data_IF_263731315302
#
_entry.id   IF_263731315302
#
_cell.length_a   1.000
_cell.length_b   1.000
_cell.length_c   1.000
_cell.angle_alpha   90.00
_cell.angle_beta   90.00
_cell.angle_gamma   90.00
#
_symmetry.space_group_name_H-M   'P 1'
#
loop_
_entity.id
_entity.type
_entity.pdbx_description
1 polymer ?
#
# COMPACT_ATOMS: atom_id res chain seq x y z
N UNK A 1 -30.89 6.77 3.67
CA UNK A 1 -29.94 7.12 4.74
C UNK A 1 -28.50 6.61 4.25
N UNK A 2 -27.54 7.06 4.80
CA UNK A 2 -26.31 6.45 4.74
C UNK A 2 -25.81 4.85 5.18
N UNK A 3 -25.09 4.64 4.83
CA UNK A 3 -24.67 3.29 5.36
C UNK A 3 -23.84 3.35 6.72
N UNK A 4 -23.47 2.20 7.69
CA UNK A 4 -23.02 2.74 8.79
C UNK A 4 -21.46 2.87 8.29
N UNK A 5 -21.10 2.34 7.37
CA UNK A 5 -19.87 2.18 6.77
C UNK A 5 -19.59 4.09 6.11
N UNK A 6 -20.59 4.53 5.13
CA UNK A 6 -20.53 5.54 5.12
C UNK A 6 -20.33 6.74 6.21
N UNK A 7 -21.05 6.37 6.98
CA UNK A 7 -20.97 7.87 8.26
C UNK A 7 -18.92 7.65 8.72
N UNK A 8 -18.83 6.34 8.86
CA UNK A 8 -17.12 6.11 9.58
C UNK A 8 -16.19 6.03 8.77
N UNK A 9 -16.23 6.01 7.64
CA UNK A 9 -14.88 5.87 6.07
C UNK A 9 -13.85 5.76 6.52
N UNK A 10 -13.69 7.45 7.57
CA UNK A 10 -12.29 7.51 7.58
C UNK A 10 -11.65 7.23 8.56
N UNK A 11 -12.70 6.86 9.63
CA UNK A 11 -11.93 6.40 10.62
C UNK A 11 -11.13 5.05 10.55
N UNK A 12 -12.30 4.18 9.24
CA UNK A 12 -11.81 3.00 8.75
C UNK A 12 -10.34 2.97 8.13
N UNK A 13 -10.60 3.98 7.08
CA UNK A 13 -9.48 4.63 6.49
C UNK A 13 -8.55 4.88 7.06
N UNK A 14 -8.55 5.26 8.63
CA UNK A 14 -6.94 5.38 9.53
C UNK A 14 -6.70 6.64 9.58
N UNK A 15 -8.21 7.51 9.39
CA UNK A 15 -7.66 9.04 10.42
C UNK A 15 -7.35 9.17 11.90
N UNK A 16 -8.16 8.24 12.07
CA UNK A 16 -7.37 8.25 13.87
C UNK A 16 -6.42 7.02 14.23
N UNK A 17 -5.50 6.22 13.29
CA UNK A 17 -4.90 5.74 12.96
C UNK A 17 -5.09 4.39 13.79
N UNK A 18 -7.11 3.92 13.44
CA UNK A 18 -7.52 2.82 13.23
C UNK A 18 -7.27 2.66 15.67
N UNK A 19 -7.03 3.83 16.52
CA UNK A 19 -7.50 3.37 17.62
C UNK A 19 -9.27 3.04 18.00
N UNK A 20 -8.98 1.68 18.94
CA UNK A 20 -9.81 1.45 19.44
C UNK A 20 -10.61 0.55 18.02
N UNK A 21 -9.73 0.26 17.12
CA UNK A 21 -10.90 -0.49 16.29
C UNK A 21 -10.32 -2.03 15.66
N UNK A 22 -8.74 -2.30 16.13
CA UNK A 22 -7.74 -3.07 15.91
C UNK A 22 -8.35 -4.20 17.06
N UNK A 23 -8.16 -3.70 18.23
CA UNK A 23 -8.34 -4.88 19.33
C UNK A 23 -9.63 -4.33 20.29
N UNK A 24 -10.81 -4.88 20.34
CA UNK A 24 -11.11 -6.06 19.65
C UNK A 24 -11.63 -5.62 17.76
N UNK A 25 -11.38 -5.97 17.16
CA UNK A 25 -11.28 -5.68 15.99
C UNK A 25 -12.68 -5.50 15.47
N UNK A 26 -12.59 -4.27 15.18
CA UNK A 26 -14.46 -3.41 14.54
C UNK A 26 -14.74 -4.40 13.41
N UNK A 27 -15.91 -4.94 13.59
CA UNK A 27 -16.78 -5.57 12.15
C UNK A 27 -16.16 -4.93 10.65
N UNK A 28 -16.53 -3.79 10.89
CA UNK A 28 -16.66 -3.00 9.62
C UNK A 28 -15.01 -2.63 9.35
N UNK A 29 -14.26 -2.68 10.48
CA UNK A 29 -12.37 -2.44 9.56
C UNK A 29 -12.78 -3.88 9.09
N UNK A 30 -12.98 -5.06 9.55
CA UNK A 30 -12.72 -6.46 9.51
C UNK A 30 -13.26 -6.51 7.78
N UNK A 31 -14.26 -6.19 7.41
CA UNK A 31 -15.19 -6.17 6.46
C UNK A 31 -14.23 -5.85 5.08
N UNK A 32 -13.43 -4.09 5.37
CA UNK A 32 -12.82 -3.34 4.69
C UNK A 32 -11.87 -4.03 4.58
N UNK A 33 -11.16 -4.83 5.10
CA UNK A 33 -9.88 -5.64 5.32
C UNK A 33 -9.92 -6.80 4.32
N UNK A 34 -10.89 -7.65 4.85
CA UNK A 34 -11.24 -8.51 3.49
C UNK A 34 -11.40 -8.27 2.10
N UNK A 35 -12.15 -7.10 2.43
CA UNK A 35 -12.82 -6.56 0.80
C UNK A 35 -11.21 -6.21 -0.06
N UNK A 36 -10.29 -5.42 0.83
CA UNK A 36 -8.87 -5.23 0.32
C UNK A 36 -7.85 -6.36 -0.16
N UNK A 37 -8.22 -7.54 0.34
CA UNK A 37 -7.59 -8.73 0.53
C UNK A 37 -7.74 -9.26 -0.59
N UNK A 38 -9.27 -9.26 -0.93
CA UNK A 38 -10.11 -9.63 -2.58
C UNK A 38 -9.81 -9.34 -3.40
N UNK A 39 -9.54 -7.90 -3.51
CA UNK A 39 -8.38 -7.30 -4.59
C UNK A 39 -7.50 -7.89 -4.66
N UNK A 40 -6.60 -7.56 -3.79
CA UNK A 40 -5.15 -8.39 -4.19
C UNK A 40 -4.98 -9.49 -4.57
N UNK A 41 -6.40 -10.61 -3.98
CA UNK A 41 -6.07 -11.61 -4.67
C UNK A 41 -6.91 -12.16 -6.07
N UNK A 42 -7.48 -10.91 -6.37
CA UNK A 42 -7.82 -10.73 -7.81
C UNK A 42 -6.66 -10.79 -8.74
N UNK A 43 -5.50 -10.01 -8.31
CA UNK A 43 -4.67 -9.98 -9.01
C UNK A 43 -4.03 -11.52 -8.96
N UNK A 44 -3.87 -12.02 -8.06
CA UNK A 44 -3.71 -13.35 -8.35
C UNK A 44 -3.67 -14.36 -8.90
N UNK A 45 -5.29 -14.46 -9.46
CA UNK A 45 -6.07 -15.09 -10.26
C UNK A 45 -5.75 -14.30 -11.92
N UNK A 46 -6.25 -13.11 -12.14
CA UNK A 46 -5.69 -12.60 -13.02
C UNK A 46 -4.27 -13.23 -14.17
N UNK A 47 -2.99 -12.98 -13.09
CA UNK A 47 -2.18 -13.42 -13.69
C UNK A 47 -2.24 -15.12 -14.17
N UNK A 48 -2.46 -15.89 -13.50
CA UNK A 48 -3.30 -17.18 -13.49
C UNK A 48 -3.37 -17.73 -15.02
N UNK A 49 -4.44 -16.77 -15.16
CA UNK A 49 -4.93 -16.78 -16.41
C UNK A 49 -4.12 -16.59 -18.07
N UNK A 50 -3.10 -15.41 -17.77
CA UNK A 50 -2.39 -15.57 -18.60
C UNK A 50 -0.84 -15.41 -17.89
N UNK A 51 -0.28 -16.35 -17.99
CA UNK A 51 1.18 -16.88 -17.29
C UNK A 51 2.24 -16.41 -18.49
N UNK A 52 1.54 -15.82 -19.59
CA UNK A 52 2.86 -14.64 -20.35
C UNK A 52 2.52 -13.44 -20.41
N UNK A 53 2.16 -13.21 -19.60
CA UNK A 53 1.74 -11.42 -18.92
C UNK A 53 2.58 -11.59 -17.91
N UNK A 54 4.20 -12.10 -17.46
CA UNK A 54 5.02 -11.97 -17.11
C UNK A 54 5.52 -10.31 -16.38
N UNK A 55 4.69 -9.44 -16.67
CA UNK A 55 4.53 -7.95 -16.47
C UNK A 55 3.70 -7.63 -15.76
N UNK A 56 2.56 -7.97 -15.80
CA UNK A 56 1.40 -7.65 -14.84
C UNK A 56 1.75 -8.07 -13.63
N UNK A 57 1.85 -6.60 -12.68
CA UNK A 57 2.10 -6.40 -11.05
C UNK A 57 0.60 -6.10 -10.21
N UNK A 58 -0.04 -5.58 -10.89
CA UNK A 58 -2.11 -4.66 -10.41
C UNK A 58 -2.34 -4.24 -10.91
N UNK A 59 -3.75 -3.54 -10.86
CA UNK A 59 -4.80 -2.77 -11.56
C UNK A 59 -5.06 -1.65 -10.45
N UNK A 60 -5.01 -0.89 -11.23
CA UNK A 60 -6.25 0.40 -11.04
C UNK A 60 -7.70 0.27 -10.84
N UNK A 61 -8.77 0.47 -9.77
CA UNK A 61 -9.48 0.56 -10.03
C UNK A 61 -10.55 1.88 -9.01
N UNK A 62 -11.76 2.27 -9.72
CA UNK A 62 -12.42 2.94 -9.10
C UNK A 62 -13.99 2.33 -8.47
N UNK A 63 -14.61 2.86 -7.67
CA UNK A 63 -15.72 2.06 -7.25
C UNK A 63 -16.89 2.84 -8.02
N UNK A 64 -18.01 2.53 -8.58
CA UNK A 64 -18.88 2.91 -9.39
C UNK A 64 -20.04 3.45 -8.93
N UNK A 65 -20.93 3.93 -9.08
CA UNK A 65 -22.00 5.02 -8.21
C UNK A 65 -22.81 4.09 -7.21
N UNK A 66 -23.26 2.90 -7.46
CA UNK A 66 -24.00 2.42 -6.86
C UNK A 66 -22.76 2.09 -5.67
N UNK A 67 -22.04 1.51 -5.26
CA UNK A 67 -20.40 1.89 -3.91
C UNK A 67 -20.42 3.00 -3.56
N UNK A 68 -20.30 3.71 -4.78
CA UNK A 68 -19.93 4.91 -3.50
C UNK A 68 -20.91 5.50 -2.60
N UNK A 69 -22.34 5.24 -3.41
CA UNK A 69 -23.88 4.73 -2.16
C UNK A 69 -23.73 4.36 -1.07
N UNK A 70 -22.82 3.23 -1.13
CA UNK A 70 -22.65 2.57 0.18
C UNK A 70 -21.27 2.59 1.03
N UNK A 71 -20.21 3.44 0.39
CA UNK A 71 -18.89 3.60 0.75
C UNK A 71 -19.11 4.74 1.28
N UNK A 72 -19.96 5.89 0.84
CA UNK A 72 -19.86 7.67 1.42
C UNK A 72 -18.96 8.00 0.30
N UNK A 73 -18.21 7.17 -0.02
CA UNK A 73 -17.10 8.32 -0.80
C UNK A 73 -16.82 7.31 -2.32
N UNK A 74 -15.82 8.26 -3.13
CA UNK A 74 -14.78 7.28 -4.56
C UNK A 74 -13.90 7.12 -4.39
N UNK A 75 -13.73 5.29 -4.62
CA UNK A 75 -13.00 4.90 -3.72
C UNK A 75 -11.56 4.96 -4.66
N UNK A 76 -10.98 4.93 -5.11
CA UNK A 76 -9.73 4.92 -5.85
C UNK A 76 -8.93 3.84 -5.49
N UNK A 77 -8.98 2.36 -5.89
CA UNK A 77 -7.89 1.36 -5.26
C UNK A 77 -6.59 1.11 -6.35
N UNK A 78 -5.94 0.76 -5.69
CA UNK A 78 -4.27 0.60 -6.63
C UNK A 78 -4.50 -0.83 -5.57
N UNK A 79 -4.14 -2.15 -6.70
CA UNK A 79 -3.73 -3.22 -6.20
C UNK A 79 -2.24 -3.77 -6.73
N UNK A 80 -1.69 -4.43 -6.24
CA UNK A 80 -0.98 -4.66 -6.35
C UNK A 80 -0.44 -6.79 -5.70
N UNK A 81 0.13 -7.75 -6.53
CA UNK A 81 0.31 -9.00 -6.33
C UNK A 81 2.09 -8.98 -5.60
N UNK A 82 2.25 -10.27 -5.05
CA UNK A 82 3.45 -9.85 -4.49
C UNK A 82 4.06 -10.96 -5.58
N UNK A 83 5.65 -11.39 -5.33
CA UNK A 83 5.91 -12.38 -6.56
C UNK A 83 5.52 -13.72 -6.42
N UNK A 84 5.11 -14.66 -7.16
CA UNK A 84 4.66 -16.37 -7.36
C UNK A 84 5.40 -17.52 -6.61
N UNK A 85 6.93 -16.64 -6.95
CA UNK A 85 8.00 -17.47 -7.45
C UNK A 85 9.01 -17.35 -6.30
N UNK A 86 9.25 -17.78 -4.74
CA UNK A 86 10.66 -17.70 -4.23
C UNK A 86 10.84 -16.99 -3.25
N UNK A 87 10.63 -16.90 -1.79
CA UNK A 87 11.55 -15.72 -0.87
C UNK A 87 13.07 -15.32 -1.43
N UNK A 88 14.12 -16.17 -2.03
CA UNK A 88 14.71 -15.65 -2.66
C UNK A 88 14.94 -14.59 -3.47
N UNK A 89 13.87 -14.27 -4.15
CA UNK A 89 13.34 -13.16 -4.65
C UNK A 89 13.48 -11.74 -3.78
N UNK A 90 13.00 -12.06 -2.97
CA UNK A 90 12.46 -10.94 -1.62
C UNK A 90 13.71 -10.70 -1.28
N UNK A 91 14.40 -11.28 -1.04
CA UNK A 91 15.94 -11.38 -0.01
C UNK A 91 16.55 -10.58 -1.79
N UNK A 92 16.82 -10.77 -2.66
CA UNK A 92 17.53 -10.34 -3.23
C UNK A 92 17.45 -8.72 -3.91
N UNK A 93 15.79 -8.47 -3.91
CA UNK A 93 14.95 -6.96 -3.21
C UNK A 93 15.93 -6.37 -2.77
N UNK A 94 15.88 -6.77 -1.00
CA UNK A 94 16.22 -5.96 -0.19
C UNK A 94 17.63 -6.04 0.60
N UNK A 95 18.87 -5.63 -0.59
CA UNK A 95 19.80 -6.03 -0.64
C UNK A 95 20.78 -4.99 -0.11
N UNK A 96 20.11 -3.74 -0.39
CA UNK A 96 20.74 -1.84 -0.26
C UNK A 96 19.52 -1.48 -0.07
N UNK A 97 19.50 -0.03 0.48
CA UNK A 97 18.89 1.11 0.66
C UNK A 97 19.38 2.26 -0.40
N UNK A 98 18.55 2.60 -1.02
CA UNK A 98 18.48 4.11 -1.74
C UNK A 98 17.66 4.91 -1.54
N UNK A 99 18.07 6.66 -1.86
CA UNK A 99 17.37 7.57 -1.57
C UNK A 99 16.15 7.14 -2.28
N UNK A 100 14.90 7.30 -1.46
CA UNK A 100 13.95 7.83 -2.38
C UNK A 100 13.70 9.57 -3.21
N UNK A 101 14.36 9.31 -4.49
CA UNK A 101 13.96 10.80 -4.68
C UNK A 101 13.21 10.86 -5.65
N UNK A 102 12.08 10.77 -5.29
CA UNK A 102 10.60 11.45 -6.36
C UNK A 102 10.34 12.48 -6.39
N UNK A 103 10.54 12.98 -5.23
CA UNK A 103 10.64 14.93 -5.78
C UNK A 103 11.76 15.13 -6.30
N UNK A 104 11.57 15.70 -7.94
CA UNK A 104 13.00 16.24 -8.39
C UNK A 104 13.41 17.63 -7.47
N UNK A 105 12.37 18.36 -6.84
CA UNK A 105 12.70 19.69 -6.32
C UNK A 105 13.46 19.72 -4.95
N UNK A 106 12.82 18.33 -4.32
CA UNK A 106 13.11 18.41 -2.62
C UNK A 106 13.72 16.76 -2.80
N UNK A 107 15.24 17.19 -3.30
CA UNK A 107 15.68 15.32 -2.95
C UNK A 107 16.34 14.97 -1.77
N UNK A 108 15.04 14.81 -0.42
CA UNK A 108 16.05 14.44 0.28
C UNK A 108 16.97 13.40 0.65
N UNK A 109 17.89 12.91 0.97
CA UNK A 109 18.97 11.80 1.07
C UNK A 109 19.18 10.99 2.55
N UNK A 110 17.80 11.36 3.47
CA UNK A 110 17.58 11.12 4.91
C UNK A 110 16.83 9.94 4.40
N UNK A 111 15.69 10.20 3.82
CA UNK A 111 14.53 9.33 3.17
C UNK A 111 14.87 7.70 2.17
N UNK A 112 15.17 6.23 2.81
CA UNK A 112 15.58 5.59 1.50
C UNK A 112 14.70 4.90 2.06
N UNK A 113 14.68 3.65 0.73
CA UNK A 113 13.98 2.79 0.29
C UNK A 113 14.84 1.67 0.14
N UNK A 114 14.53 0.22 -0.10
CA UNK A 114 15.47 -0.75 -0.52
C UNK A 114 15.04 -0.87 -2.15
N UNK A 115 15.98 -0.87 -2.54
CA UNK A 115 16.67 -0.29 -3.97
C UNK A 115 15.85 -1.56 -5.03
N UNK A 116 15.76 -2.76 -4.47
CA UNK A 116 15.08 -3.62 -5.81
C UNK A 116 13.44 -3.28 -5.86
N UNK A 117 12.73 -2.55 -4.70
CA UNK A 117 11.18 -2.25 -4.78
C UNK A 117 11.65 -0.65 -5.23
N UNK A 118 12.45 -0.20 -5.57
CA UNK A 118 12.57 0.89 -6.25
C UNK A 118 12.85 0.71 -7.72
N UNK A 119 13.64 -0.13 -8.10
CA UNK A 119 13.75 -0.55 -9.41
C UNK A 119 12.84 -1.03 -9.80
N UNK A 120 12.16 -2.24 -9.47
CA UNK A 120 10.99 -2.52 -9.74
C UNK A 120 9.72 -1.66 -9.98
N UNK A 121 9.76 -0.24 -9.38
CA UNK A 121 8.67 0.99 -9.70
C UNK A 121 9.07 1.51 -10.52
N UNK A 122 10.43 1.98 -10.72
CA UNK A 122 11.18 3.09 -11.36
C UNK A 122 11.34 2.53 -12.95
N UNK A 123 12.38 1.42 -13.22
CA UNK A 123 12.53 0.75 -14.03
C UNK A 123 11.52 0.99 -15.41
N UNK A 124 12.34 1.70 -16.21
CA UNK A 124 12.07 1.62 -18.00
C UNK A 124 12.83 0.79 -18.60
N UNK A 125 11.80 -0.37 -19.41
CA UNK A 125 12.51 -0.94 -20.71
C UNK A 125 11.98 -0.54 -21.98
N UNK A 126 12.55 0.71 -21.98
CA UNK A 126 12.75 1.36 -23.08
C UNK A 126 13.13 0.80 -24.87
N UNK A 127 12.80 -1.12 -24.91
CA UNK A 127 12.67 -1.79 -25.65
C UNK A 127 12.36 -2.23 -26.39
N UNK A 128 10.80 -2.15 -26.17
CA UNK A 128 9.66 -2.86 -26.91
C UNK A 128 8.60 -1.51 -28.04
N UNK A 129 8.10 -1.90 -28.50
CA UNK A 129 7.40 -1.28 -29.45
C UNK A 129 6.53 -0.33 -29.44
N UNK A 130 5.93 -0.59 -27.95
CA UNK A 130 4.55 -0.03 -27.48
C UNK A 130 4.72 1.18 -26.18
N UNK A 131 5.90 1.69 -26.51
CA UNK A 131 5.66 2.86 -25.83
C UNK A 131 4.93 3.44 -24.18
N UNK A 132 5.17 2.33 -23.98
CA UNK A 132 4.49 2.46 -22.18
C UNK A 132 5.96 3.08 -21.06
N UNK A 133 5.79 3.96 -20.17
CA UNK A 133 6.41 4.46 -19.63
C UNK A 133 7.18 3.27 -18.50
N UNK A 134 7.38 3.88 -17.45
CA UNK A 134 7.64 2.95 -16.45
C UNK A 134 6.31 2.44 -15.65
N UNK A 135 6.53 2.01 -14.52
CA UNK A 135 5.34 1.01 -13.56
C UNK A 135 4.82 2.72 -12.86
N UNK A 136 5.58 3.31 -12.13
CA UNK A 136 5.72 4.74 -11.79
C UNK A 136 5.04 5.31 -12.61
N UNK A 137 5.23 5.67 -13.82
CA UNK A 137 4.79 6.53 -14.78
C UNK A 137 3.10 6.02 -14.82
N UNK A 138 2.97 5.43 -15.97
CA UNK A 138 1.63 4.13 -15.89
C UNK A 138 0.49 4.90 -14.42
N UNK A 139 0.97 4.24 -13.41
CA UNK A 139 0.33 4.88 -12.06
C UNK A 139 0.16 6.12 -11.54
N UNK A 140 0.60 7.07 -11.99
CA UNK A 140 0.80 8.21 -11.59
C UNK A 140 0.09 9.19 -12.22
N UNK A 141 -0.04 8.85 -14.15
CA UNK A 141 -0.92 9.69 -14.92
C UNK A 141 -2.46 9.02 -14.52
N UNK A 142 -2.44 7.79 -14.33
CA UNK A 142 -3.98 6.82 -14.17
C UNK A 142 -4.31 7.51 -13.15
N UNK A 143 -3.97 7.44 -11.58
CA UNK A 143 -4.10 8.23 -10.75
C UNK A 143 -4.39 10.13 -10.81
N UNK A 144 -3.66 10.68 -11.51
CA UNK A 144 -3.84 11.68 -11.91
C UNK A 144 -4.92 12.39 -13.27
N UNK A 145 -5.54 11.15 -13.51
CA UNK A 145 -6.68 11.22 -14.76
C UNK A 145 -7.94 10.69 -13.83
N UNK A 146 -7.69 10.10 -13.19
CA UNK A 146 -9.33 9.47 -12.42
C UNK A 146 -9.52 10.99 -11.08
N UNK A 147 -8.16 11.45 -10.53
CA UNK A 147 -8.51 12.58 -9.39
C UNK A 147 -9.15 13.95 -10.27
N UNK A 148 -8.95 13.74 -11.98
CA UNK A 148 -9.01 15.12 -12.51
C UNK A 148 -10.75 14.85 -13.14
N UNK A 149 -11.17 13.54 -13.36
CA UNK A 149 -11.97 13.18 -13.81
C UNK A 149 -13.41 12.98 -12.31
N UNK A 150 -13.40 12.81 -11.72
CA UNK A 150 -14.33 12.96 -10.51
C UNK A 150 -13.94 14.10 -9.09
N UNK A 151 -12.81 15.05 -9.77
CA UNK A 151 -12.68 16.31 -9.01
C UNK A 151 -14.47 17.01 -8.86
N UNK A 152 -14.25 17.20 -7.54
CA UNK A 152 -15.95 17.78 -6.41
C UNK A 152 -16.46 16.49 -5.79
N UNK A 153 -16.23 15.58 -6.18
CA UNK A 153 -16.51 14.06 -5.47
C UNK A 153 -16.07 14.50 -3.91
N UNK A 154 -16.00 13.99 -3.06
CA UNK A 154 -15.58 12.97 -1.77
C UNK A 154 -14.99 12.01 -2.43
N UNK A 155 -13.14 11.55 -2.18
CA UNK A 155 -12.70 10.90 -2.64
C UNK A 155 -11.89 10.10 -2.19
N UNK A 156 -11.03 9.07 -1.81
CA UNK A 156 -10.34 8.25 -0.94
C UNK A 156 -9.00 7.15 -2.35
N UNK A 157 -7.84 7.35 -1.73
CA UNK A 157 -6.60 6.78 -2.77
C UNK A 157 -6.34 5.39 -1.52
N UNK A 158 -7.04 4.52 -2.02
CA UNK A 158 -6.88 3.40 -1.13
C UNK A 158 -5.80 1.93 -2.12
N UNK A 159 -4.26 2.07 -1.63
CA UNK A 159 -3.56 0.84 -2.26
C UNK A 159 -3.35 -0.51 -1.23
N UNK A 160 -3.44 -1.68 -1.72
CA UNK A 160 -3.75 -2.76 -1.17
C UNK A 160 -2.52 -3.77 -1.92
N UNK A 161 -1.73 -4.52 -0.94
CA UNK A 161 -0.71 -5.54 -1.20
C UNK A 161 -0.23 -6.89 -0.54
N UNK A 162 -0.28 -8.13 -1.43
CA UNK A 162 0.43 -8.67 -0.39
C UNK A 162 2.18 -9.25 -1.09
N UNK A 163 2.66 -9.49 0.15
CA UNK A 163 3.72 -9.30 0.57
C UNK A 163 5.29 -8.78 -0.64
N UNK A 164 5.56 -8.68 -1.63
CA UNK A 164 6.32 -7.69 -2.59
C UNK A 164 5.41 -6.65 -3.06
N UNK A 165 4.02 -7.33 -3.32
CA UNK A 165 2.84 -5.92 -3.92
C UNK A 165 2.84 -4.96 -2.59
N UNK A 166 2.62 -5.45 -1.34
CA UNK A 166 3.16 -4.27 -0.10
C UNK A 166 4.14 -3.34 -0.55
N UNK A 167 5.48 -3.91 -0.44
CA UNK A 167 6.08 -2.90 -0.76
C UNK A 167 6.09 -2.02 -1.83
N UNK A 168 5.46 -1.89 -2.69
CA UNK A 168 5.09 -1.55 -4.17
C UNK A 168 4.22 -0.42 -3.78
N UNK A 169 2.82 -0.66 -3.07
CA UNK A 169 1.68 -0.19 -2.75
C UNK A 169 2.36 1.24 -1.90
N UNK A 170 3.46 0.75 -0.67
CA UNK A 170 3.82 1.98 -0.06
C UNK A 170 4.87 2.83 -0.19
N UNK A 171 5.48 2.48 -1.87
CA UNK A 171 6.22 3.08 -2.34
C UNK A 171 5.52 4.67 -3.62
N UNK A 172 3.92 3.91 -3.69
CA UNK A 172 3.43 4.80 -4.51
C UNK A 172 2.43 5.56 -3.84
N UNK A 173 1.83 5.24 -2.47
CA UNK A 173 1.46 5.70 -1.45
C UNK A 173 1.83 7.31 -1.31
N UNK A 174 3.61 6.81 -0.26
CA UNK A 174 4.67 7.81 -0.64
C UNK A 174 4.87 8.70 -1.88
N UNK A 175 4.90 8.21 -3.00
CA UNK A 175 5.15 9.08 -4.02
C UNK A 175 3.84 10.24 -4.47
N UNK A 176 2.55 9.44 -4.88
CA UNK A 176 1.40 10.21 -4.24
C UNK A 176 1.65 11.87 -3.33
N UNK A 177 1.67 11.29 -2.30
CA UNK A 177 1.52 12.06 -1.05
C UNK A 177 2.69 13.03 -1.05
N UNK A 178 3.85 12.74 -1.57
CA UNK A 178 5.50 13.37 -1.54
C UNK A 178 5.23 14.53 -2.83
N UNK A 179 4.91 14.44 -4.04
CA UNK A 179 4.46 15.18 -5.09
C UNK A 179 3.02 15.94 -5.10
N UNK A 180 2.54 15.51 -3.77
CA UNK A 180 1.06 16.44 -3.51
C UNK A 180 0.17 15.93 -4.74
N UNK A 181 0.15 14.97 -5.40
CA UNK A 181 -1.29 14.56 -5.97
C UNK A 181 -2.60 14.52 -5.42
N UNK A 182 -2.37 14.37 -3.77
CA UNK A 182 -3.68 14.40 -3.10
C UNK A 182 -3.75 15.66 -2.93
N UNK A 183 -3.25 16.62 -3.00
CA UNK A 183 -3.68 17.73 -2.34
C UNK A 183 -5.19 18.93 -3.52
N UNK A 184 -5.84 18.69 -3.41
CA UNK A 184 -6.57 19.18 -4.33
C UNK A 184 -6.62 21.18 -3.52
N UNK A 185 -5.84 21.76 -4.70
CA UNK A 185 -5.95 23.24 -4.89
C UNK A 185 -7.08 23.88 -4.19
N UNK A 186 -7.59 24.56 -3.56
CA UNK A 186 -8.56 25.18 -3.32
C UNK A 186 -9.90 24.64 -2.24
N UNK A 187 -9.30 22.96 -1.65
CA UNK A 187 -9.77 22.62 -0.52
C UNK A 187 -9.04 22.16 0.72
N UNK A 188 -9.58 22.43 2.36
CA UNK A 188 -9.34 22.72 3.45
C UNK A 188 -8.99 21.48 3.74
N UNK A 189 -9.04 20.49 2.28
CA UNK A 189 -8.44 18.46 3.23
C UNK A 189 -8.10 17.73 1.78
N UNK A 190 -6.78 17.17 2.49
CA UNK A 190 -6.73 16.31 1.44
C UNK A 190 -6.97 15.33 0.93
N UNK A 191 -6.61 14.33 0.40
CA UNK A 191 -7.06 12.97 -0.02
C UNK A 191 -6.83 12.09 0.54
N UNK A 192 -7.49 11.73 1.55
CA UNK A 192 -6.56 10.52 1.98
C UNK A 192 -6.37 9.31 1.56
N UNK A 193 -4.97 8.99 1.76
CA UNK A 193 -4.04 7.90 0.79
C UNK A 193 -3.85 6.67 2.19
N UNK A 194 -4.00 5.77 1.80
CA UNK A 194 -4.35 5.02 2.58
C UNK A 194 -3.77 3.03 2.38
N UNK A 195 -2.50 2.49 2.90
CA UNK A 195 -2.61 1.28 2.33
C UNK A 195 -2.73 0.24 3.36
N UNK A 196 -3.22 -0.90 2.45
CA UNK A 196 -3.77 -2.36 3.07
C UNK A 196 -2.63 -3.31 2.71
N UNK A 197 -1.63 -3.26 3.69
CA UNK A 197 -0.57 -4.41 3.66
C UNK A 197 -0.78 -5.81 4.25
N UNK A 198 -0.64 -6.32 3.06
CA UNK A 198 -0.85 -7.78 3.66
C UNK A 198 0.43 -8.68 3.72
N UNK A 199 1.00 -9.20 4.60
CA UNK A 199 2.31 -10.17 4.72
C UNK A 199 3.61 -9.25 4.48
N UNK A 200 3.76 -8.05 4.08
CA UNK A 200 4.22 -7.05 3.68
C UNK A 200 5.70 -6.64 4.52
N UNK A 201 7.17 -7.05 3.81
CA UNK A 201 8.40 -6.79 4.39
C UNK A 201 8.41 -5.39 4.94
N UNK A 202 9.54 -5.39 5.32
CA UNK A 202 9.97 -3.50 5.65
C UNK A 202 10.48 -3.03 4.34
N UNK A 203 10.20 -1.84 4.11
CA UNK A 203 10.27 -1.45 2.46
C UNK A 203 11.33 0.07 2.78
N UNK A 204 12.16 0.27 4.45
CA UNK A 204 12.85 1.58 3.93
C UNK A 204 13.62 1.58 5.31
N UNK A 205 13.79 2.87 5.82
CA UNK A 205 14.64 3.43 7.27
C UNK A 205 12.90 4.15 7.76
N UNK A 206 13.82 4.15 9.34
CA UNK A 206 12.98 5.20 9.86
C UNK A 206 12.07 6.67 9.59
N UNK A 207 13.88 7.42 8.45
CA UNK A 207 13.00 8.53 7.93
C UNK A 207 12.28 7.90 6.77
N UNK A 208 12.02 7.44 5.71
CA UNK A 208 11.32 6.78 5.49
C UNK A 208 9.99 6.56 6.22
N UNK A 209 9.47 6.00 6.88
CA UNK A 209 8.57 6.16 8.21
C UNK A 209 8.01 7.27 8.22
N UNK A 210 8.77 8.28 8.81
CA UNK A 210 8.93 9.57 9.68
C UNK A 210 7.91 10.31 8.58
N UNK A 211 8.64 10.54 7.63
CA UNK A 211 8.19 11.60 6.49
C UNK A 211 6.73 10.62 5.82
N UNK A 212 6.62 9.27 5.68
CA UNK A 212 4.64 8.93 5.74
C UNK A 212 3.98 9.81 6.24
N UNK A 213 4.73 9.47 7.50
CA UNK A 213 3.34 10.07 8.83
C UNK A 213 3.30 11.62 8.58
N UNK A 214 4.49 12.37 8.46
CA UNK A 214 4.28 14.02 8.02
C UNK A 214 3.46 14.27 6.77
N UNK A 215 3.34 13.39 5.89
CA UNK A 215 2.70 13.64 4.47
C UNK A 215 0.92 12.96 4.93
N UNK A 216 0.58 12.36 5.85
CA UNK A 216 -0.15 11.87 6.33
C UNK A 216 -1.30 10.70 5.60
N UNK A 217 0.23 9.78 5.15
CA UNK A 217 -0.36 8.47 4.63
C UNK A 217 -0.31 7.46 6.17
N UNK A 218 -1.88 6.95 5.81
CA UNK A 218 -2.45 5.82 6.82
C UNK A 218 -1.94 4.64 6.34
N UNK A 219 -1.11 3.34 7.12
CA UNK A 219 -0.81 2.17 6.58
C UNK A 219 -1.67 1.29 7.94
N UNK A 220 -1.92 -0.03 7.33
CA UNK A 220 -2.76 -0.67 8.16
C UNK A 220 -2.17 -2.00 7.68
N UNK A 221 -0.84 -3.07 8.38
CA UNK A 221 -0.39 -4.07 8.08
C UNK A 221 -1.00 -4.98 9.02
N UNK A 222 -1.15 -5.94 7.76
CA UNK A 222 -2.06 -7.22 8.48
C UNK A 222 -1.29 -8.23 7.90
N UNK A 223 -0.43 -8.91 9.33
CA UNK A 223 0.97 -9.91 9.25
C UNK A 223 -0.04 -11.32 10.07
N UNK A 224 0.87 -12.07 9.79
CA UNK A 224 0.98 -13.30 10.32
C UNK A 224 2.37 -13.50 10.98
N UNK A 225 1.85 -13.71 12.40
CA UNK A 225 3.01 -13.66 13.59
C UNK A 225 3.91 -14.72 13.27
N UNK A 226 3.78 -15.99 12.40
CA UNK A 226 4.25 -17.29 11.94
C UNK A 226 4.84 -16.99 10.88
N UNK A 227 4.67 -15.66 10.22
CA UNK A 227 5.04 -15.36 8.53
C UNK A 227 6.51 -14.91 8.82
N UNK A 228 7.82 -15.65 8.11
CA UNK A 228 9.39 -14.78 8.08
C UNK A 228 9.11 -13.93 7.32
N UNK A 229 8.65 -13.06 6.26
CA UNK A 229 8.77 -12.33 5.21
C UNK A 229 8.17 -11.24 5.94
N UNK A 230 7.89 -10.94 6.89
CA UNK A 230 7.17 -9.70 7.45
C UNK A 230 8.36 -8.93 9.25
N UNK A 231 9.13 -9.96 9.11
CA UNK A 231 10.17 -9.89 9.78
C UNK A 231 11.40 -9.36 8.85
N UNK A 232 11.52 -9.64 7.49
CA UNK A 232 12.47 -8.88 6.36
C UNK A 232 12.57 -7.39 6.17
N UNK A 233 13.67 -6.46 5.97
CA UNK A 233 15.16 -7.14 6.69
C UNK A 233 15.37 -7.33 8.22
N UNK A 234 15.89 -8.34 8.34
CA UNK A 234 16.57 -8.28 9.99
C UNK A 234 15.83 -8.48 10.98
N UNK A 235 15.61 -10.27 11.16
CA UNK A 235 15.88 -10.90 12.42
C UNK A 235 16.64 -12.44 12.37
N UNK A 236 17.37 -12.94 11.43
CA UNK A 236 17.45 -14.27 11.75
C UNK A 236 18.73 -14.24 12.51
N UNK A 237 18.27 -14.76 13.96
CA UNK A 237 19.29 -15.18 15.33
C UNK A 237 18.59 -14.68 16.65
N UNK A 238 18.23 -15.53 17.32
CA UNK A 238 17.87 -15.66 18.67
C UNK A 238 18.53 -14.51 19.28
N UNK A 239 17.81 -13.47 20.11
CA UNK A 239 17.70 -12.95 20.98
C UNK A 239 16.29 -12.85 22.32
N UNK A 240 16.22 -13.35 22.97
CA UNK A 240 15.65 -13.21 24.24
C UNK A 240 14.34 -12.05 24.48
N UNK A 241 13.47 -12.42 24.35
CA UNK A 241 12.29 -12.13 25.26
C UNK A 241 12.94 -10.73 25.64
N UNK A 242 13.01 -9.30 25.50
CA UNK A 242 13.09 -8.07 25.78
C UNK A 242 13.37 -6.89 24.41
N UNK A 243 12.25 -6.55 23.75
CA UNK A 243 11.80 -5.60 22.78
C UNK A 243 10.42 -5.55 22.58
N UNK A 244 9.94 -5.99 23.52
CA UNK A 244 8.23 -5.46 23.98
C UNK A 244 8.50 -3.93 24.02
N UNK A 245 8.71 -2.73 23.83
CA UNK A 245 8.10 -1.61 24.05
C UNK A 245 8.30 -0.30 23.20
N UNK A 246 9.03 -0.80 21.75
CA UNK A 246 9.25 0.62 21.04
C UNK A 246 9.48 0.50 19.82
N UNK A 247 7.92 0.41 19.34
CA UNK A 247 7.53 1.27 17.77
C UNK A 247 6.38 1.08 17.58
N UNK A 248 5.65 1.96 19.14
CA UNK A 248 4.30 1.96 17.95
C UNK A 248 3.80 2.87 16.92
N UNK A 249 2.56 3.34 16.34
CA UNK A 249 1.99 3.68 15.46
C UNK A 249 1.45 3.17 13.76
N UNK A 250 2.60 2.02 13.40
CA UNK A 250 1.66 1.18 12.89
C UNK A 250 0.38 0.38 13.25
N UNK A 251 -1.08 0.42 12.98
CA UNK A 251 -2.04 -0.56 13.35
C UNK A 251 -1.39 -2.15 12.45
N UNK A 252 -0.74 -2.54 13.68
CA UNK A 252 -0.01 -4.21 13.43
C UNK A 252 -1.84 -4.92 13.48
N UNK A 253 -2.08 -5.83 13.11
CA UNK A 253 -3.33 -6.77 13.32
C UNK A 253 -2.13 -8.09 13.11
N UNK A 254 -2.07 -8.96 13.76
CA UNK A 254 -1.45 -9.73 14.30
C UNK A 254 -2.55 -11.30 14.60
N UNK A 255 -2.66 -12.46 13.75
CA UNK A 255 -3.57 -13.41 13.56
C UNK A 255 -2.30 -14.30 13.69
N UNK A 256 -2.70 -15.28 14.68
CA UNK A 256 -2.03 -16.69 15.21
C UNK A 256 -3.43 -17.41 14.59
N UNK A 257 -2.60 -17.92 13.38
CA UNK A 257 -3.37 -19.66 13.19
C UNK A 257 -3.31 -20.69 13.89
N UNK A 258 -4.05 -20.79 14.81
CA UNK A 258 -4.01 -22.22 14.58
C UNK A 258 -4.18 -23.33 13.78
N UNK A 259 -3.37 -24.35 13.15
CA UNK A 259 -3.96 -25.06 12.01
C UNK A 259 -5.08 -25.95 12.32
N UNK A 260 -6.10 -25.97 11.45
CA UNK A 260 -7.06 -26.85 11.53
C UNK A 260 -6.01 -27.92 11.23
N UNK A 261 -6.43 -29.01 11.89
CA UNK A 261 -6.04 -30.28 11.83
C UNK A 261 -7.24 -31.39 11.03
#
# INVERSE_FOLDING_TARGET
MPTRLASVWRDIQGLNNWENLVEPLNPLLQGEIIRYGEFVMACYKAFEFDPESKRWIGYVAVSGDKEVSKLGRRDIVITFRGTVTNPEWIANLMSSLKPARFDPHHARTDVKVEEGFLSLYTLNESANKFGLGSCREQLLCEVSRLLNKYKGEEISITLAGHSMGSSLAHLLAYDIAELGLNRVNGCWKDIPVTVFSFGGPRVGNLGFKERCEELGVKVLRVVNVNDPIVKLPGVVFNEKFRVFNELYWFAEMSQEFEECA
#
